data_IF_604731893905
#
_entry.id   IF_604731893905
#
_cell.length_a   1.000
_cell.length_b   1.000
_cell.length_c   1.000
_cell.angle_alpha   90.00
_cell.angle_beta   90.00
_cell.angle_gamma   90.00
#
_symmetry.space_group_name_H-M   'P 1'
#
loop_
_entity.id
_entity.type
_entity.pdbx_description
1 polymer ?
#
# COMPACT_ATOMS: atom_id res chain seq x y z
C UNK A 1 2.83 -3.64 -0.23
N UNK A 2 2.05 -3.93 0.82
CA UNK A 2 1.25 -5.20 0.91
C UNK A 2 -0.17 -5.15 0.26
N UNK A 3 -0.91 -4.03 0.40
CA UNK A 3 -2.23 -3.83 -0.26
C UNK A 3 -2.29 -2.83 -1.47
N UNK A 4 -1.18 -2.19 -1.89
CA UNK A 4 -1.20 -1.14 -2.96
C UNK A 4 -2.05 0.15 -2.63
N UNK A 5 -1.94 0.69 -1.41
CA UNK A 5 -2.83 1.77 -0.87
C UNK A 5 -2.08 2.75 0.10
N UNK A 6 -1.45 2.24 1.18
CA UNK A 6 -0.94 3.08 2.32
C UNK A 6 0.61 3.25 2.26
N UNK A 7 1.37 2.16 2.43
CA UNK A 7 2.87 2.11 2.29
C UNK A 7 3.46 2.74 0.98
N UNK A 8 2.88 2.41 -0.20
CA UNK A 8 3.08 3.21 -1.44
C UNK A 8 1.78 4.05 -1.65
#
# INVERSE_FOLDING_TARGET
XRACRXHX
#
